data_IF_373264907158
#
_entry.id   IF_373264907158
#
_cell.length_a   1.000
_cell.length_b   1.000
_cell.length_c   1.000
_cell.angle_alpha   90.00
_cell.angle_beta   90.00
_cell.angle_gamma   90.00
#
_symmetry.space_group_name_H-M   'P 1'
#
loop_
_entity.id
_entity.type
_entity.pdbx_description
1 polymer ?
#
# COMPACT_ATOMS: atom_id res chain seq x y z
N UNK A 1 11.93 38.36 -13.61
CA UNK A 1 11.14 38.20 -15.01
C UNK A 1 10.85 39.13 -15.22
N UNK A 2 10.46 39.55 -16.43
CA UNK A 2 9.97 41.04 -16.81
C UNK A 2 8.58 40.34 -17.90
N UNK A 3 7.65 41.10 -17.82
CA UNK A 3 5.96 40.81 -18.45
C UNK A 3 6.27 40.29 -20.02
N UNK A 4 7.03 40.73 -20.19
CA UNK A 4 7.19 40.19 -21.73
C UNK A 4 8.03 38.84 -22.19
N UNK A 5 8.99 38.65 -21.01
CA UNK A 5 8.90 37.48 -21.02
C UNK A 5 8.29 36.08 -20.79
N UNK A 6 7.70 36.49 -19.73
CA UNK A 6 6.81 35.86 -19.29
C UNK A 6 5.68 35.20 -20.68
N UNK A 7 5.17 36.65 -21.53
CA UNK A 7 4.68 36.53 -22.64
C UNK A 7 4.85 35.57 -23.85
N UNK A 8 6.50 35.93 -24.25
CA UNK A 8 7.24 35.09 -24.71
C UNK A 8 7.57 33.92 -24.78
N UNK A 9 7.32 32.96 -23.17
CA UNK A 9 7.31 31.49 -23.11
C UNK A 9 6.22 31.17 -23.33
N UNK A 10 5.16 31.84 -22.29
CA UNK A 10 4.11 31.09 -22.69
C UNK A 10 3.22 30.95 -24.01
N UNK A 11 3.53 31.95 -24.93
CA UNK A 11 3.17 32.19 -26.95
C UNK A 11 4.67 30.47 -26.76
N UNK A 12 5.48 30.03 -26.62
CA UNK A 12 6.10 28.86 -26.85
C UNK A 12 5.72 27.71 -26.81
N UNK A 13 5.09 27.88 -25.29
CA UNK A 13 4.16 26.58 -25.03
C UNK A 13 3.23 26.44 -25.74
N UNK A 14 2.04 27.36 -26.28
CA UNK A 14 1.13 27.26 -27.28
C UNK A 14 1.76 26.91 -28.30
N UNK A 15 2.96 27.57 -28.68
CA UNK A 15 3.52 26.54 -30.03
C UNK A 15 3.85 24.87 -29.95
N UNK A 16 3.94 24.85 -29.17
CA UNK A 16 4.54 23.37 -28.50
C UNK A 16 3.32 22.68 -28.30
N UNK A 17 2.30 23.32 -28.65
CA UNK A 17 0.99 22.38 -28.50
C UNK A 17 0.62 21.68 -26.74
N UNK A 18 1.22 22.45 -24.93
CA UNK A 18 1.59 22.17 -24.49
C UNK A 18 0.12 23.05 -23.90
N UNK A 19 -0.09 24.29 -24.19
CA UNK A 19 -0.61 24.90 -23.85
C UNK A 19 -1.94 25.72 -24.77
N UNK A 20 -3.47 26.29 -24.24
CA UNK A 20 -3.50 26.36 -25.42
C UNK A 20 -4.57 27.71 -24.75
N UNK A 21 -4.84 29.27 -25.49
CA UNK A 21 -5.36 30.26 -25.10
C UNK A 21 -6.93 29.87 -25.50
N UNK A 22 -7.69 30.48 -24.08
CA UNK A 22 -8.99 30.21 -24.41
C UNK A 22 -9.56 31.41 -24.48
N UNK A 23 -8.73 32.68 -24.21
CA UNK A 23 -9.01 33.57 -24.58
C UNK A 23 -8.59 34.96 -23.33
N UNK A 24 -8.82 36.63 -23.67
CA UNK A 24 -7.42 37.20 -23.34
C UNK A 24 -8.04 37.68 -21.55
N UNK A 25 -8.99 36.94 -21.39
CA UNK A 25 -10.23 37.53 -19.93
C UNK A 25 -9.70 35.83 -19.44
N UNK A 26 -9.70 34.82 -19.88
CA UNK A 26 -9.61 33.68 -19.60
C UNK A 26 -8.07 32.74 -19.12
N UNK A 27 -7.65 33.41 -19.63
CA UNK A 27 -6.39 32.79 -19.64
C UNK A 27 -5.92 31.52 -20.54
N UNK A 28 -4.67 30.77 -20.22
CA UNK A 28 -4.51 29.77 -21.06
C UNK A 28 -4.62 28.13 -20.20
N UNK A 29 -5.62 26.98 -20.72
CA UNK A 29 -5.14 25.73 -20.48
C UNK A 29 -4.34 25.10 -20.62
N UNK A 30 -4.10 23.67 -20.17
CA UNK A 30 -2.95 22.60 -20.39
C UNK A 30 -3.98 21.63 -21.70
N UNK A 31 -3.00 21.40 -22.80
CA UNK A 31 -3.45 20.71 -23.62
C UNK A 31 -3.64 19.06 -22.69
N UNK A 32 -4.00 17.74 -23.55
CA UNK A 32 -4.01 16.65 -23.19
C UNK A 32 -2.26 16.88 -23.19
N UNK A 33 -1.74 16.66 -24.05
CA UNK A 33 -0.07 16.71 -24.00
C UNK A 33 0.57 17.29 -23.34
N UNK A 34 0.01 18.64 -22.93
CA UNK A 34 0.31 19.74 -21.77
C UNK A 34 0.25 18.97 -20.38
N UNK A 35 -0.90 18.49 -20.25
CA UNK A 35 -1.33 17.45 -18.77
C UNK A 35 -0.17 16.52 -18.31
N UNK A 36 0.17 15.51 -19.73
CA UNK A 36 1.42 14.51 -20.21
C UNK A 36 2.52 15.46 -20.21
N UNK A 37 2.92 16.69 -20.39
CA UNK A 37 4.19 17.19 -20.18
C UNK A 37 4.45 17.40 -19.14
N UNK A 38 3.37 18.10 -17.96
CA UNK A 38 3.51 18.45 -16.96
C UNK A 38 3.62 16.85 -15.59
N UNK A 39 2.93 16.00 -16.35
CA UNK A 39 3.02 14.65 -15.84
C UNK A 39 4.41 13.85 -15.35
N UNK A 40 5.28 14.33 -16.65
CA UNK A 40 6.53 13.48 -16.98
C UNK A 40 7.95 14.78 -16.74
N UNK A 41 7.39 15.85 -16.49
CA UNK A 41 8.50 16.89 -16.11
C UNK A 41 8.74 17.24 -14.80
N UNK A 42 7.62 17.20 -13.78
CA UNK A 42 7.43 16.81 -12.39
C UNK A 42 7.88 15.53 -11.64
N UNK A 43 9.25 15.20 -12.52
CA UNK A 43 9.53 13.47 -12.31
C UNK A 43 10.33 13.60 -11.10
N UNK A 44 10.84 14.66 -10.51
CA UNK A 44 11.65 15.40 -9.39
C UNK A 44 10.77 15.18 -7.92
N UNK A 45 9.44 15.81 -8.16
CA UNK A 45 8.65 16.05 -7.79
C UNK A 45 7.57 14.55 -6.97
N UNK A 46 7.76 14.11 -7.87
CA UNK A 46 7.39 12.20 -7.35
C UNK A 46 8.13 11.61 -6.37
N UNK A 47 9.68 11.77 -6.58
CA UNK A 47 10.31 11.49 -5.64
C UNK A 47 10.10 11.84 -3.54
N UNK A 48 10.11 10.80 -3.16
CA UNK A 48 9.13 11.20 -1.86
C UNK A 48 7.56 10.97 -1.50
N UNK A 49 6.87 10.61 -2.76
CA UNK A 49 5.23 10.77 -3.29
C UNK A 49 5.49 9.25 -2.16
N UNK A 50 5.76 8.35 -2.10
CA UNK A 50 5.46 7.07 -1.43
C UNK A 50 5.69 7.39 -0.05
N UNK A 51 6.50 8.22 0.66
CA UNK A 51 6.48 8.51 1.89
C UNK A 51 5.12 9.59 2.49
N UNK A 52 5.32 10.55 1.69
CA UNK A 52 4.20 11.01 1.90
C UNK A 52 2.65 11.00 1.62
N UNK A 53 2.59 9.68 0.63
CA UNK A 53 1.26 9.11 0.50
C UNK A 53 0.95 8.24 1.96
N UNK A 54 1.84 7.37 3.05
CA UNK A 54 2.18 6.87 4.01
C UNK A 54 1.15 7.88 5.06
N UNK A 55 2.32 8.83 5.23
CA UNK A 55 1.76 9.99 6.38
C UNK A 55 0.57 10.47 6.06
N UNK A 56 -0.05 10.49 4.69
CA UNK A 56 -1.63 11.27 4.88
C UNK A 56 -2.63 9.98 4.61
N UNK A 57 -1.83 8.90 4.66
CA UNK A 57 -3.03 7.64 4.63
C UNK A 57 -3.16 7.50 6.44
N UNK A 58 -2.12 7.63 6.86
CA UNK A 58 -2.05 7.18 8.78
C UNK A 58 -3.16 8.38 8.86
N UNK A 59 -2.42 9.61 8.83
CA UNK A 59 -3.40 10.55 8.99
C UNK A 59 -4.68 10.69 8.80
N UNK A 60 -4.90 10.09 7.57
CA UNK A 60 -6.72 9.98 7.38
C UNK A 60 -7.54 8.62 7.73
N UNK A 61 -6.40 7.88 8.73
CA UNK A 61 -6.74 6.53 9.14
C UNK A 61 -7.60 7.02 10.77
N UNK A 62 -9.02 6.55 10.71
CA UNK A 62 -10.18 7.29 11.87
C UNK A 62 -10.49 6.15 12.96
N UNK A 63 -9.89 4.94 12.33
CA UNK A 63 -10.02 3.75 13.10
C UNK A 63 -10.25 3.69 14.29
N UNK A 64 -11.27 3.15 15.09
CA UNK A 64 -11.18 3.05 16.86
C UNK A 64 -11.56 1.48 17.05
N UNK A 65 -10.36 1.26 17.79
CA UNK A 65 -10.83 -0.37 18.11
C UNK A 65 -11.91 -0.77 19.15
N UNK A 66 -11.97 0.37 19.79
CA UNK A 66 -13.19 0.20 21.10
C UNK A 66 -14.69 -0.14 19.98
N UNK A 67 -14.83 0.77 19.32
CA UNK A 67 -16.01 1.07 18.43
C UNK A 67 -16.08 -0.06 17.08
N UNK A 68 -15.03 -0.67 17.13
CA UNK A 68 -15.01 -1.10 15.41
C UNK A 68 -15.58 -0.48 14.85
N UNK A 69 -15.14 0.92 13.93
CA UNK A 69 -15.89 1.51 13.26
C UNK A 69 -14.33 2.62 12.79
N UNK A 70 -14.58 3.54 11.97
CA UNK A 70 -14.07 4.39 11.17
C UNK A 70 -13.48 3.82 10.07
N UNK A 71 -12.30 4.68 9.88
CA UNK A 71 -11.82 4.38 7.87
C UNK A 71 -10.24 4.04 8.33
N UNK A 72 -10.28 3.16 7.66
CA UNK A 72 -8.95 1.95 7.83
C UNK A 72 -7.96 2.39 6.14
N UNK A 73 -7.29 2.07 6.39
CA UNK A 73 -6.14 2.30 4.67
C UNK A 73 -6.87 1.06 4.58
N UNK A 74 -6.32 1.08 2.51
CA UNK A 74 -7.03 0.03 2.25
C UNK A 74 -5.67 0.04 0.73
N UNK A 75 -5.33 -1.16 -0.11
CA UNK A 75 -4.95 -1.38 -1.43
C UNK A 75 -5.87 -1.92 -1.91
N UNK A 76 -6.60 -1.01 -3.50
CA UNK A 76 -7.40 -1.78 -4.23
C UNK A 76 -6.58 -2.50 -5.51
N UNK A 77 -6.94 -3.81 -6.17
CA UNK A 77 -6.26 -4.57 -6.76
C UNK A 77 -7.65 -4.19 -8.12
N UNK A 78 -7.46 -3.96 -9.34
CA UNK A 78 -8.33 -4.86 -10.22
C UNK A 78 -8.00 -6.08 -11.14
N UNK A 79 -9.18 -6.77 -11.05
CA UNK A 79 -8.74 -8.08 -11.80
C UNK A 79 -9.83 -8.35 -12.93
N UNK A 80 -9.40 -8.89 -13.68
CA UNK A 80 -10.55 -9.36 -15.02
C UNK A 80 -11.83 -10.21 -14.36
N UNK A 81 -12.94 -9.56 -14.24
CA UNK A 81 -14.46 -10.46 -14.05
C UNK A 81 -13.78 -11.59 -13.85
N UNK A 82 -13.97 -12.59 -15.27
CA UNK A 82 -13.56 -13.51 -15.53
C UNK A 82 -12.86 -14.21 -15.23
N UNK A 83 -11.88 -13.85 -14.77
CA UNK A 83 -10.74 -14.98 -13.87
C UNK A 83 -10.57 -14.08 -11.88
N UNK A 84 -11.71 -13.31 -11.81
CA UNK A 84 -11.43 -13.01 -10.50
C UNK A 84 -11.75 -14.31 -9.36
N UNK A 85 -12.21 -15.24 -9.58
CA UNK A 85 -13.03 -16.51 -8.83
C UNK A 85 -11.87 -17.39 -8.65
N UNK A 86 -10.97 -17.40 -9.68
CA UNK A 86 -9.63 -17.77 -9.56
C UNK A 86 -8.58 -17.13 -9.30
N UNK A 87 -8.48 -16.43 -8.84
CA UNK A 87 -7.59 -15.15 -8.24
C UNK A 87 -8.26 -15.16 -6.55
N UNK A 88 -9.69 -15.31 -6.52
CA UNK A 88 -9.97 -15.92 -4.88
C UNK A 88 -9.00 -17.02 -4.29
N UNK A 89 -9.01 -18.36 -5.31
CA UNK A 89 -8.49 -19.44 -4.64
C UNK A 89 -7.35 -19.37 -4.76
N UNK A 90 -6.54 -18.73 -5.63
CA UNK A 90 -4.75 -18.44 -5.54
C UNK A 90 -4.51 -17.59 -4.33
N UNK A 91 -5.40 -16.79 -3.94
CA UNK A 91 -5.67 -16.12 -2.17
C UNK A 91 -5.80 -16.51 -0.90
N UNK A 92 -6.70 -17.67 -1.43
CA UNK A 92 -7.09 -18.52 -0.32
C UNK A 92 -5.92 -19.14 1.10
N UNK A 93 -4.63 -19.83 -0.01
CA UNK A 93 -3.53 -20.17 1.23
C UNK A 93 -2.61 -19.12 1.94
N UNK A 94 -3.33 -17.80 1.11
CA UNK A 94 -1.73 -17.03 1.79
C UNK A 94 -2.79 -16.07 3.20
N UNK A 95 -4.13 -16.00 3.03
CA UNK A 95 -4.97 -15.52 4.17
C UNK A 95 -4.88 -16.74 5.02
N UNK A 96 -5.10 -18.31 4.71
CA UNK A 96 -5.07 -18.79 5.79
C UNK A 96 -4.18 -19.18 6.53
N UNK A 97 -2.77 -18.75 5.84
CA UNK A 97 -1.45 -18.55 6.58
C UNK A 97 -1.70 -17.46 7.58
N UNK A 98 -2.10 -16.70 7.63
CA UNK A 98 -1.99 -15.17 7.99
C UNK A 98 -0.55 -14.40 7.41
N UNK A 99 -0.63 -14.72 6.42
CA UNK A 99 0.41 -14.06 5.66
C UNK A 99 0.38 -12.14 5.06
N UNK A 100 -1.31 -11.77 5.46
CA UNK A 100 -1.53 -10.33 5.21
C UNK A 100 -1.57 -10.27 6.66
N UNK A 101 -2.11 -8.66 6.37
CA UNK A 101 -2.29 -7.74 7.08
C UNK A 101 -3.58 -7.72 7.84
N UNK A 102 -4.35 -8.53 6.90
CA UNK A 102 -5.69 -8.87 7.61
C UNK A 102 -6.33 -9.69 6.99
N UNK A 103 -7.41 -10.21 7.84
CA UNK A 103 -8.24 -11.21 6.60
C UNK A 103 -9.43 -10.31 6.02
N UNK A 104 -9.57 -9.26 6.29
CA UNK A 104 -10.88 -8.29 6.12
C UNK A 104 -10.38 -7.52 4.75
N UNK A 105 -11.90 -8.21 3.75
CA UNK A 105 -11.82 -7.48 2.40
C UNK A 105 -12.83 -6.76 2.18
N UNK A 106 -13.05 -5.93 0.63
CA UNK A 106 -14.11 -5.50 0.18
C UNK A 106 -13.68 -5.94 -1.70
N UNK A 107 -15.48 -5.88 -1.91
CA UNK A 107 -14.97 -5.99 -3.25
C UNK A 107 -16.01 -5.25 -3.95
N UNK A 108 -16.41 -5.04 -5.49
CA UNK A 108 -16.91 -4.13 -6.24
C UNK A 108 -16.81 -4.26 -7.57
N UNK A 109 -17.65 -4.82 -8.42
CA UNK A 109 -18.33 -4.51 -9.68
C UNK A 109 -17.64 -3.79 -10.58
N UNK A 110 -17.60 -3.23 -12.10
CA UNK A 110 -16.98 -2.63 -13.07
C UNK A 110 -18.42 -1.43 -12.89
N UNK A 111 -18.24 -0.26 -12.35
CA UNK A 111 -19.22 0.96 -12.14
C UNK A 111 -19.21 0.86 -10.60
N UNK A 112 -18.77 0.13 -9.54
CA UNK A 112 -18.96 0.25 -8.29
C UNK A 112 -17.67 1.08 -7.63
N UNK A 113 -17.87 1.69 -6.39
CA UNK A 113 -16.34 1.70 -5.91
C UNK A 113 -16.04 1.26 -4.76
N UNK A 114 -14.40 1.30 -4.66
CA UNK A 114 -13.88 1.25 -2.97
C UNK A 114 -13.40 2.44 -2.83
N UNK A 115 -13.70 2.78 -1.70
CA UNK A 115 -13.05 4.13 -1.17
C UNK A 115 -13.62 4.99 -2.44
N UNK A 116 -12.55 5.89 -2.55
CA UNK A 116 -12.05 6.66 -3.20
C UNK A 116 -12.08 6.27 -4.66
N UNK A 117 -11.87 4.84 -5.17
CA UNK A 117 -11.85 4.47 -6.70
C UNK A 117 -12.74 3.73 -7.44
N UNK A 118 -13.06 4.02 -8.33
CA UNK A 118 -14.04 3.76 -9.40
C UNK A 118 -13.74 2.24 -9.71
N UNK A 119 -14.33 1.07 -9.74
CA UNK A 119 -14.07 -0.29 -10.43
C UNK A 119 -13.90 0.22 -11.76
N UNK A 120 -12.93 0.27 -13.05
CA UNK A 120 -13.36 -0.05 -14.83
C UNK A 120 -14.37 -1.12 -14.86
N UNK A 121 -15.16 -0.46 -15.99
CA UNK A 121 -16.22 -1.69 -16.52
C UNK A 121 -15.29 -3.42 -16.73
N UNK A 122 -15.95 -4.13 -16.85
CA UNK A 122 -15.15 -5.51 -17.16
C UNK A 122 -13.76 -5.88 -15.96
N UNK A 123 -13.72 -5.12 -15.14
CA UNK A 123 -13.00 -5.59 -13.91
C UNK A 123 -13.90 -5.86 -12.76
N UNK A 124 -13.45 -6.88 -11.83
CA UNK A 124 -13.68 -6.92 -10.48
C UNK A 124 -12.32 -5.97 -9.66
N UNK A 125 -12.94 -5.00 -8.35
CA UNK A 125 -12.48 -4.38 -7.78
C UNK A 125 -12.09 -5.32 -6.50
N UNK A 126 -10.97 -5.29 -6.06
CA UNK A 126 -10.83 -6.30 -4.49
C UNK A 126 -9.94 -5.35 -3.51
N UNK A 127 -10.14 -4.59 -2.68
CA UNK A 127 -10.08 -3.90 -1.70
C UNK A 127 -9.09 -4.93 -0.39
N UNK A 128 -7.68 -4.34 -0.31
CA UNK A 128 -7.04 -5.33 1.39
C UNK A 128 -6.55 -4.46 1.73
N UNK A 129 -6.79 -5.22 3.27
CA UNK A 129 -6.34 -3.54 4.57
C UNK A 129 -4.58 -3.80 3.82
N UNK A 130 -4.26 -2.40 4.35
CA UNK A 130 -2.84 -1.84 4.36
C UNK A 130 -2.42 -1.81 5.46
N UNK A 131 -0.80 -2.51 5.70
CA UNK A 131 -0.12 -2.21 6.84
C UNK A 131 -0.08 -0.95 7.69
N UNK A 132 -0.36 0.41 6.51
CA UNK A 132 -0.56 1.61 7.23
C UNK A 132 -1.44 1.93 8.01
N UNK A 133 -2.45 1.21 8.46
CA UNK A 133 -3.30 0.94 9.47
C UNK A 133 -2.44 0.86 11.27
N UNK A 134 -1.59 0.42 11.47
CA UNK A 134 -0.68 0.29 12.43
C UNK A 134 0.07 2.33 12.65
N UNK A 135 0.04 2.47 11.52
CA UNK A 135 0.92 4.12 11.31
C UNK A 135 0.07 4.77 11.41
N UNK A 136 -1.29 5.00 11.30
CA UNK A 136 -2.37 5.82 12.03
C UNK A 136 -2.83 5.85 13.06
N UNK A 137 -2.72 4.28 13.85
CA UNK A 137 -3.40 3.84 15.13
C UNK A 137 -2.43 4.55 16.05
N UNK A 138 -1.04 3.96 15.60
CA UNK A 138 -0.36 4.37 16.48
C UNK A 138 0.71 6.17 16.65
N UNK A 139 0.42 6.91 15.51
CA UNK A 139 0.33 8.03 15.80
C UNK A 139 -0.73 8.65 16.27
N UNK A 140 -1.96 7.99 16.35
CA UNK A 140 -3.59 8.47 17.46
C UNK A 140 -3.13 8.37 19.06
N UNK A 141 -2.45 7.23 18.93
CA UNK A 141 -1.50 7.07 20.56
C UNK A 141 -0.54 7.74 20.83
N UNK A 142 -0.19 8.72 20.07
CA UNK A 142 0.83 9.51 20.28
C UNK A 142 2.23 9.02 20.17
N UNK A 143 2.41 7.48 19.31
CA UNK A 143 3.48 7.33 19.17
C UNK A 143 3.95 7.77 17.81
N UNK A 144 5.08 8.03 17.53
CA UNK A 144 5.67 8.61 15.98
C UNK A 144 6.23 7.21 15.47
N UNK A 145 6.25 6.79 14.11
CA UNK A 145 6.50 5.63 13.43
C UNK A 145 7.49 5.92 12.58
N UNK A 146 8.69 5.74 12.04
CA UNK A 146 9.53 5.74 10.82
C UNK A 146 9.56 4.99 9.93
N UNK A 147 8.88 5.51 8.95
CA UNK A 147 8.07 4.47 7.42
C UNK A 147 9.66 4.25 6.61
N UNK A 148 10.84 3.92 6.75
CA UNK A 148 11.82 3.26 6.21
C UNK A 148 11.58 2.98 4.55
N UNK A 149 11.23 1.68 4.69
CA UNK A 149 11.15 0.36 2.83
C UNK A 149 10.13 -0.48 3.34
N UNK A 150 9.99 -1.03 2.00
CA UNK A 150 9.30 -1.89 1.92
C UNK A 150 10.33 -2.56 0.93
N UNK A 151 9.62 -4.12 1.34
CA UNK A 151 10.92 -5.22 0.79
C UNK A 151 10.26 -6.54 0.16
N UNK A 152 11.46 -7.56 0.16
CA UNK A 152 11.15 -8.81 -0.18
C UNK A 152 11.48 -9.57 1.13
N UNK A 153 10.88 -10.05 2.47
CA UNK A 153 11.28 -10.83 3.55
C UNK A 153 11.35 -12.69 3.07
N UNK A 154 12.53 -13.03 3.40
CA UNK A 154 13.08 -14.44 2.98
C UNK A 154 12.38 -15.54 4.01
N UNK A 155 11.26 -16.18 4.50
CA UNK A 155 10.75 -16.77 5.08
C UNK A 155 11.00 -18.30 4.91
N UNK A 156 11.82 -18.79 6.55
CA UNK A 156 12.15 -19.76 5.89
C UNK A 156 11.54 -20.95 7.68
N UNK A 157 11.07 -21.88 7.66
CA UNK A 157 10.59 -22.32 8.46
C UNK A 157 9.37 -21.74 9.47
N UNK A 158 8.70 -21.09 8.95
CA UNK A 158 7.74 -20.56 9.13
C UNK A 158 7.95 -18.55 10.06
N UNK A 159 9.66 -19.06 9.49
CA UNK A 159 10.38 -17.75 10.62
C UNK A 159 10.88 -16.80 9.73
N UNK A 160 10.75 -15.17 10.09
CA UNK A 160 11.40 -14.50 8.96
C UNK A 160 12.88 -14.60 9.09
N UNK A 161 13.43 -14.61 8.39
CA UNK A 161 15.06 -14.65 8.46
C UNK A 161 15.75 -13.33 8.20
N UNK A 162 15.77 -12.48 6.47
CA UNK A 162 16.45 -11.29 6.44
C UNK A 162 15.34 -10.85 5.35
N UNK A 163 15.58 -9.57 5.06
CA UNK A 163 15.53 -8.69 3.79
C UNK A 163 16.59 -9.15 2.57
N UNK A 164 16.00 -9.56 1.61
CA UNK A 164 16.69 -9.65 0.13
C UNK A 164 16.96 -8.41 -1.13
N UNK A 165 15.52 -8.20 -0.31
CA UNK A 165 15.08 -6.94 -1.37
C UNK A 165 15.12 -5.42 -0.58
N UNK A 166 15.28 -4.71 -0.81
CA UNK A 166 14.58 -3.07 -0.28
C UNK A 166 14.48 -1.81 -0.90
N UNK A 167 13.55 -1.31 -1.05
CA UNK A 167 13.17 -0.32 -1.84
C UNK A 167 12.84 1.19 -0.48
N UNK A 168 13.66 1.89 -0.22
CA UNK A 168 13.17 3.07 0.55
C UNK A 168 12.49 4.41 0.26
N UNK A 169 11.21 4.43 0.89
CA UNK A 169 10.06 4.89 0.61
C UNK A 169 10.44 6.56 0.77
N UNK A 170 11.32 7.37 0.82
CA UNK A 170 12.06 8.61 0.63
C UNK A 170 12.31 8.88 -0.42
N UNK A 171 12.86 7.90 -1.40
CA UNK A 171 13.35 7.92 -2.67
C UNK A 171 12.50 7.03 -3.71
N UNK A 172 11.08 7.28 -3.50
CA UNK A 172 10.61 6.16 -4.27
C UNK A 172 9.41 7.17 -4.41
N UNK A 173 8.61 7.07 -6.20
CA UNK A 173 7.00 7.66 -6.10
C UNK A 173 6.02 6.25 -5.97
N UNK A 174 6.64 5.56 -6.12
CA UNK A 174 5.66 4.16 -6.16
C UNK A 174 5.90 3.51 -5.28
N UNK A 175 4.89 2.77 -4.63
CA UNK A 175 4.87 1.33 -3.64
C UNK A 175 5.69 0.76 -4.45
N UNK A 176 6.85 0.22 -3.50
CA UNK A 176 7.70 -0.88 -3.70
C UNK A 176 6.87 -2.21 -3.75
N UNK A 177 5.87 -2.69 -3.29
CA UNK A 177 5.17 -3.82 -3.57
C UNK A 177 4.91 -4.09 -4.90
N UNK A 178 4.30 -3.16 -5.45
CA UNK A 178 3.80 -3.03 -7.12
C UNK A 178 5.08 -3.37 -7.73
N UNK A 179 5.75 -2.63 -7.87
CA UNK A 179 6.99 -3.22 -8.19
C UNK A 179 7.87 -4.72 -8.27
N UNK A 180 8.16 -5.27 -7.14
CA UNK A 180 8.22 -6.49 -6.82
C UNK A 180 6.99 -7.35 -7.38
N UNK A 181 5.94 -7.15 -6.82
CA UNK A 181 4.56 -8.70 -7.79
C UNK A 181 4.83 -8.38 -9.43
N UNK A 182 5.22 -7.12 -9.82
CA UNK A 182 5.57 -6.69 -11.59
C UNK A 182 6.52 -7.71 -11.71
N UNK A 183 7.44 -7.32 -11.09
CA UNK A 183 8.89 -8.03 -11.18
C UNK A 183 9.09 -9.55 -10.54
N UNK A 184 8.05 -10.35 -10.50
CA UNK A 184 7.50 -11.84 -10.08
C UNK A 184 8.40 -11.81 -8.94
N UNK A 185 8.63 -11.02 -8.38
CA UNK A 185 9.71 -11.36 -7.13
C UNK A 185 9.62 -12.30 -5.95
N UNK A 186 8.21 -12.24 -5.54
CA UNK A 186 7.40 -13.00 -4.66
C UNK A 186 7.47 -14.58 -4.71
N UNK A 187 7.17 -15.36 -3.59
CA UNK A 187 7.18 -16.92 -3.67
C UNK A 187 6.55 -17.13 -2.04
N UNK A 188 5.17 -16.57 -2.06
CA UNK A 188 4.55 -16.41 -1.39
C UNK A 188 3.42 -17.33 -1.40
N UNK A 189 3.28 -17.76 -1.73
CA UNK A 189 2.72 -19.25 -2.30
C UNK A 189 3.20 -20.71 -1.46
N UNK A 190 4.57 -20.67 -1.94
CA UNK A 190 5.22 -21.55 -1.09
C UNK A 190 5.67 -21.19 0.46
N UNK A 191 5.61 -19.77 0.37
CA UNK A 191 5.41 -19.19 2.06
C UNK A 191 4.72 -19.67 2.57
N UNK A 192 3.33 -19.68 2.52
CA UNK A 192 1.85 -20.56 3.03
C UNK A 192 1.97 -21.89 2.96
N UNK A 193 2.12 -22.53 2.29
CA UNK A 193 2.10 -24.09 1.94
C UNK A 193 3.20 -24.81 2.63
N UNK A 194 4.35 -24.53 2.48
CA UNK A 194 5.66 -24.79 3.07
C UNK A 194 6.80 -24.33 4.23
N UNK A 195 5.98 -22.57 5.04
CA UNK A 195 6.92 -21.92 5.53
C UNK A 195 8.07 -21.50 4.83
N UNK A 196 8.39 -21.62 3.74
CA UNK A 196 9.41 -21.37 3.29
C UNK A 196 9.05 -20.81 1.56
N UNK A 197 9.87 -19.54 1.41
CA UNK A 197 9.37 -18.93 0.40
C UNK A 197 9.86 -17.12 0.47
N UNK A 198 9.15 -16.25 -0.22
CA UNK A 198 9.80 -14.94 -0.46
C UNK A 198 8.15 -13.75 -0.11
N UNK A 199 8.09 -12.92 0.48
CA UNK A 199 6.78 -12.67 1.24
C UNK A 199 7.07 -10.53 0.87
N UNK A 200 6.19 -10.20 0.71
CA UNK A 200 6.08 -8.77 1.11
C UNK A 200 6.30 -7.95 2.43
N UNK A 201 7.00 -7.38 2.59
CA UNK A 201 7.02 -6.69 3.77
C UNK A 201 7.46 -5.08 3.98
N UNK A 202 7.06 -4.51 5.45
CA UNK A 202 7.49 -3.41 5.13
C UNK A 202 8.50 -3.31 6.43
N UNK A 203 9.46 -2.51 6.68
CA UNK A 203 10.29 -2.37 7.82
C UNK A 203 10.02 -0.62 8.30
N UNK A 204 9.68 -0.76 9.61
CA UNK A 204 9.28 0.70 10.41
C UNK A 204 10.26 0.45 11.49
N UNK A 205 10.28 1.72 12.20
CA UNK A 205 11.19 2.22 13.33
C UNK A 205 10.02 3.02 14.35
N UNK A 206 9.97 2.66 15.75
CA UNK A 206 9.40 3.41 16.56
C UNK A 206 10.58 3.50 17.83
N UNK A 207 10.39 4.81 18.41
CA UNK A 207 11.41 5.13 19.51
C UNK A 207 11.44 4.08 20.81
N UNK A 208 12.20 3.74 21.07
CA UNK A 208 11.99 2.70 22.39
C UNK A 208 11.44 2.62 23.50
N UNK A 209 11.12 4.04 23.87
CA UNK A 209 10.47 4.48 24.97
C UNK A 209 8.83 4.04 24.51
N UNK A 210 8.56 3.89 23.47
CA UNK A 210 7.00 4.12 22.95
C UNK A 210 6.79 2.67 22.75
N UNK A 211 7.44 1.47 23.15
CA UNK A 211 7.33 0.12 23.25
C UNK A 211 5.95 -0.51 24.05
N UNK A 212 5.86 0.20 25.15
CA UNK A 212 4.40 -0.28 25.72
C UNK A 212 3.27 -0.35 25.39
N UNK A 213 2.85 1.28 24.80
CA UNK A 213 2.17 1.78 23.85
C UNK A 213 1.58 1.11 22.69
N UNK A 214 2.70 0.87 21.99
CA UNK A 214 2.86 0.07 20.59
C UNK A 214 2.64 -0.81 20.84
N UNK A 215 2.81 -1.60 21.92
CA UNK A 215 2.14 -3.36 22.15
C UNK A 215 0.70 -3.10 22.70
N UNK A 216 0.29 -2.34 22.71
CA UNK A 216 -0.96 -2.00 23.24
C UNK A 216 -1.53 -2.04 22.53
N UNK A 217 -1.22 -0.85 21.76
CA UNK A 217 -2.19 -0.95 20.09
C UNK A 217 -2.07 -2.26 18.96
N UNK A 218 -1.28 -2.67 19.47
CA UNK A 218 -0.75 -3.86 18.27
C UNK A 218 -1.59 -4.94 18.83
N UNK A 219 -1.69 -4.89 19.71
CA UNK A 219 -2.81 -6.01 20.69
C UNK A 219 -4.52 -5.84 20.35
N UNK A 220 -4.90 -4.18 20.82
CA UNK A 220 -6.22 -4.44 20.50
C UNK A 220 -6.48 -4.24 18.71
N UNK A 221 -5.36 -3.59 17.88
CA UNK A 221 -5.80 -3.86 16.19
C UNK A 221 -5.74 -5.31 15.83
N UNK A 222 -5.15 -5.97 16.59
CA UNK A 222 -5.00 -7.57 16.31
C UNK A 222 -6.32 -8.37 16.90
N UNK A 223 -6.90 -7.86 18.00
CA UNK A 223 -8.21 -8.38 18.59
C UNK A 223 -9.19 -7.75 17.42
N UNK A 224 -8.80 -6.96 16.80
CA UNK A 224 -10.23 -6.32 16.06
C UNK A 224 -9.95 -6.44 14.21
N UNK A 225 -9.00 -8.07 14.60
CA UNK A 225 -8.62 -8.41 12.82
C UNK A 225 -7.94 -7.52 11.89
N UNK A 226 -7.00 -6.77 12.46
CA UNK A 226 -6.12 -5.81 11.68
C UNK A 226 -4.66 -6.24 12.34
N UNK A 227 -4.31 -7.31 12.55
CA UNK A 227 -2.94 -7.87 12.89
C UNK A 227 -1.81 -7.87 12.01
N UNK A 228 -1.17 -6.95 11.58
CA UNK A 228 -0.25 -6.95 10.15
C UNK A 228 1.47 -7.04 10.80
N UNK A 229 1.53 -7.12 12.29
CA UNK A 229 3.05 -7.06 13.14
C UNK A 229 3.54 -8.45 12.91
N UNK A 230 3.97 -8.65 12.35
CA UNK A 230 5.13 -9.94 11.77
C UNK A 230 6.10 -10.41 13.06
N UNK A 231 6.40 -8.80 13.27
CA UNK A 231 8.27 -9.70 14.24
C UNK A 231 8.22 -7.83 14.75
N UNK A 232 8.56 -7.80 16.13
CA UNK A 232 9.25 -6.28 16.75
C UNK A 232 10.56 -6.84 17.40
N UNK A 233 11.28 -5.90 17.06
CA UNK A 233 12.87 -6.40 17.48
C UNK A 233 13.16 -6.03 18.99
N UNK A 234 14.28 -6.07 19.40
CA UNK A 234 14.66 -5.66 20.80
C UNK A 234 15.31 -3.65 20.76
N UNK A 235 15.42 -3.34 21.54
CA UNK A 235 16.07 -2.07 21.28
C UNK A 235 17.53 -1.77 20.82
N UNK A 236 17.81 -1.15 19.58
CA UNK A 236 19.24 -1.03 19.14
C UNK A 236 19.44 -1.92 18.29
N UNK A 237 18.80 -3.01 18.52
CA UNK A 237 19.15 -4.71 17.64
C UNK A 237 18.57 -4.82 16.14
N UNK A 238 19.70 -4.90 15.41
CA UNK A 238 19.25 -5.54 13.85
C UNK A 238 18.26 -6.60 14.19
N UNK A 239 17.08 -6.25 13.04
CA UNK A 239 16.10 -7.10 12.52
C UNK A 239 16.04 -7.74 11.89
N UNK A 240 15.95 -8.92 11.16
CA UNK A 240 15.85 -9.71 9.86
C UNK A 240 17.17 -9.03 8.83
N UNK A 241 18.60 -8.53 9.94
CA UNK A 241 19.65 -8.22 9.34
C UNK A 241 19.23 -6.94 8.60
N UNK A 242 18.18 -6.21 8.71
CA UNK A 242 18.40 -4.93 9.13
C UNK A 242 18.96 -3.97 10.28
N UNK A 243 20.09 -3.00 10.26
CA UNK A 243 20.17 -2.36 11.24
C UNK A 243 19.08 -1.26 11.86
N UNK A 244 18.73 -1.09 12.95
CA UNK A 244 18.05 -0.67 13.86
C UNK A 244 18.64 0.72 14.61
N UNK A 245 18.82 1.51 14.36
CA UNK A 245 18.96 3.47 14.58
C UNK A 245 18.96 3.10 16.77
N UNK A 246 20.04 3.73 16.99
CA UNK A 246 19.99 3.85 18.87
C UNK A 246 18.64 4.52 19.28
N UNK A 247 17.78 3.85 20.57
CA UNK A 247 17.28 4.17 20.82
C UNK A 247 16.10 3.44 19.97
N UNK A 248 15.98 3.31 19.16
CA UNK A 248 14.88 2.79 18.37
C UNK A 248 14.44 1.21 18.36
N UNK A 249 13.56 0.89 18.19
CA UNK A 249 12.96 -0.36 17.99
C UNK A 249 12.69 -0.95 16.46
N UNK A 250 13.12 -1.99 15.65
CA UNK A 250 12.34 -2.38 14.22
C UNK A 250 11.23 -3.21 14.26
N UNK A 251 10.04 -2.84 13.65
CA UNK A 251 9.49 -3.75 13.11
C UNK A 251 9.15 -3.76 11.62
N UNK A 252 8.59 -5.45 12.16
CA UNK A 252 8.34 -5.81 10.06
C UNK A 252 6.58 -5.91 10.60
N UNK A 253 6.45 -5.50 9.18
CA UNK A 253 4.84 -5.44 9.12
C UNK A 253 4.78 -6.50 7.84
N UNK A 254 3.59 -7.54 7.75
CA UNK A 254 3.11 -8.29 6.58
C UNK A 254 2.54 -7.23 5.61
N UNK A 255 3.18 -7.39 3.91
CA UNK A 255 2.16 -6.71 3.70
C UNK A 255 0.90 -7.08 2.83
N UNK A 256 -0.03 -6.23 2.30
CA UNK A 256 -1.12 -6.45 2.59
C UNK A 256 -1.50 -6.31 1.09
N UNK A 257 -0.53 -6.57 0.34
CA UNK A 257 -0.55 -7.18 -1.07
C UNK A 257 -0.01 -8.76 -1.03
N UNK A 258 0.28 -9.10 -0.25
CA UNK A 258 0.52 -10.75 0.01
C UNK A 258 -0.29 -11.47 -0.78
N UNK A 259 -1.60 -11.43 -0.67
CA UNK A 259 -2.98 -12.86 -1.14
C UNK A 259 -2.59 -11.88 -2.71
N UNK A 260 -2.71 -10.79 -3.25
CA UNK A 260 -2.57 -10.49 -4.34
C UNK A 260 -1.49 -11.06 -5.40
N UNK A 261 -0.19 -10.84 -4.57
CA UNK A 261 0.96 -11.64 -5.05
C UNK A 261 1.06 -13.02 -5.24
N UNK A 262 -0.22 -14.17 -4.43
CA UNK A 262 -0.28 -15.02 -4.83
C UNK A 262 -0.98 -15.49 -6.35
N UNK A 263 -1.88 -14.09 -6.98
CA UNK A 263 -3.02 -14.40 -7.81
C UNK A 263 -2.00 -14.25 -9.09
N UNK A 264 -0.80 -13.14 -8.88
CA UNK A 264 -0.10 -12.91 -10.04
C UNK A 264 0.90 -14.09 -9.99
N UNK A 265 1.46 -15.18 -8.92
CA UNK A 265 1.62 -15.87 -8.75
C UNK A 265 1.33 -17.02 -9.85
N UNK A 266 -0.12 -17.07 -9.69
CA UNK A 266 -0.49 -18.09 -10.71
C UNK A 266 -1.24 -17.63 -11.75
N UNK A 267 -0.22 -16.69 -12.44
CA UNK A 267 -0.41 -16.12 -13.66
C UNK A 267 -1.89 -15.41 -13.64
N UNK A 268 -2.19 -15.03 -12.61
CA UNK A 268 -3.68 -13.73 -12.69
C UNK A 268 -3.73 -12.76 -12.91
N UNK A 269 -3.12 -12.40 -14.00
CA UNK A 269 -2.32 -10.19 -13.64
C UNK A 269 -3.39 -9.05 -13.30
N UNK A 270 -2.59 -8.64 -12.31
CA UNK A 270 -3.50 -7.41 -11.17
C UNK A 270 -2.91 -5.99 -11.80
N UNK A 271 -4.17 -5.38 -12.02
CA UNK A 271 -3.96 -3.53 -11.87
C UNK A 271 -4.19 -3.08 -10.47
N UNK A 272 -2.35 -2.81 -9.75
CA UNK A 272 -2.44 -2.52 -8.73
C UNK A 272 -2.39 -1.35 -8.12
N UNK A 273 -3.38 -0.84 -7.16
CA UNK A 273 -2.87 0.50 -6.64
C UNK A 273 -3.21 0.33 -5.06
N UNK A 274 -1.68 0.34 -4.58
CA UNK A 274 -0.94 0.12 -3.35
C UNK A 274 -1.47 1.88 -2.88
N UNK A 275 -1.38 1.77 -1.48
CA UNK A 275 -1.82 3.45 -0.91
C UNK A 275 -2.25 3.84 -1.67
N UNK A 276 -3.66 3.75 -1.73
CA UNK A 276 -4.92 4.38 -2.77
C UNK A 276 -5.67 4.91 -2.17
N UNK A 277 -6.66 4.58 -1.14
CA UNK A 277 -7.13 5.20 -0.18
C UNK A 277 -7.68 4.59 1.17
N UNK A 278 -8.94 5.22 1.57
CA UNK A 278 -9.32 4.69 3.03
C UNK A 278 -11.21 4.27 2.38
N UNK A 279 -11.15 3.18 3.46
CA UNK A 279 -12.50 2.48 3.56
C UNK A 279 -12.83 2.83 5.18
N UNK A 280 -14.25 3.14 4.95
CA UNK A 280 -15.31 2.33 6.78
C UNK A 280 -14.88 0.71 7.31
N UNK A 281 -14.34 0.66 7.92
CA UNK A 281 -14.07 -0.78 8.84
C UNK A 281 -15.20 -1.96 8.47
N UNK A 282 -16.27 -0.86 8.51
CA UNK A 282 -17.47 -1.87 8.38
C UNK A 282 -17.85 -2.10 7.29
N UNK A 283 -17.56 -1.80 5.94
CA UNK A 283 -17.93 -2.17 4.65
C UNK A 283 -17.06 -3.33 3.85
N UNK A 284 -16.33 -3.64 5.00
CA UNK A 284 -14.94 -4.82 4.81
C UNK A 284 -15.47 -6.26 5.34
N UNK A 285 -15.84 -6.86 4.86
CA UNK A 285 -15.74 -8.59 5.55
C UNK A 285 -14.61 -9.57 5.11
N UNK A 286 -15.10 -10.65 6.29
CA UNK A 286 -13.59 -11.60 5.48
C UNK A 286 -13.50 -12.27 4.19
N UNK A 287 -12.81 -12.76 4.06
CA UNK A 287 -12.20 -13.27 2.85
C UNK A 287 -12.86 -14.45 2.55
N UNK A 288 -12.92 -15.47 3.75
CA UNK A 288 -13.40 -16.61 4.16
C UNK A 288 -14.96 -16.54 3.52
N UNK A 289 -15.97 -15.59 3.85
CA UNK A 289 -17.25 -15.19 3.74
C UNK A 289 -17.47 -14.74 2.34
N UNK A 290 -16.78 -13.73 1.75
CA UNK A 290 -16.60 -13.79 -0.03
C UNK A 290 -16.43 -14.60 -0.87
N UNK A 291 -15.29 -15.74 -0.31
CA UNK A 291 -15.10 -17.02 -1.40
C UNK A 291 -16.18 -17.94 -1.31
N UNK A 292 -16.89 -18.37 -0.29
CA UNK A 292 -18.10 -19.27 -0.07
C UNK A 292 -19.47 -18.68 -0.99
N UNK A 293 -19.25 -17.30 -1.21
CA UNK A 293 -20.62 -16.81 -1.77
C UNK A 293 -19.96 -17.25 -3.36
N UNK A 294 -18.65 -17.55 -3.74
CA UNK A 294 -18.24 -16.95 -4.91
C UNK A 294 -17.67 -18.52 -5.52
N UNK A 295 -17.79 -19.85 -4.45
CA UNK A 295 -17.32 -20.88 -5.08
C UNK A 295 -18.34 -21.49 -5.15
#
# INVERSE_FOLDING_TARGET
>A
MGERAVRYHLKFMDERGLTQLVGRRYGRTLTERGIEEVKCALVADKVGFAISRIELLAFRTTFDYEKHCGSIPVNVSFFPEERFSKALHAMSPVFEAGLCASDLVAVASGGGQLGGLVVPQGKMGLATVCSIVINGSLLKAGVPMDSRFGGILQIQNHKPIRFVELIYYTGCSLDPSEVFIRARMTDVQEAAKRGQGRILANFREIPAICRPIAEEVITRLREAGLGSLFLMGNTSEAVCEVPVELNKIGMILLGGLNPVAAAEEAGIEAVNHAMSTVMEYRELIRFRELRDERS
#
